data_IF_277570248269
#
_entry.id   IF_277570248269
#
_cell.length_a   1.000
_cell.length_b   1.000
_cell.length_c   1.000
_cell.angle_alpha   90.00
_cell.angle_beta   90.00
_cell.angle_gamma   90.00
#
_symmetry.space_group_name_H-M   'P 1'
#
loop_
_entity.id
_entity.type
_entity.pdbx_description
1 polymer ?
#
# COMPACT_ATOMS: atom_id res chain seq x y z
N UNK A 1 -0.27 28.76 -5.07
CA UNK A 1 -0.79 27.79 -4.75
C UNK A 1 -0.44 26.71 -5.18
N UNK A 2 0.19 25.69 -4.63
CA UNK A 2 0.82 24.85 -5.46
C UNK A 2 -0.40 23.42 -6.10
N UNK A 3 0.03 22.98 -6.97
CA UNK A 3 -1.15 21.90 -7.63
C UNK A 3 -0.46 20.98 -7.61
N UNK A 4 -1.46 19.61 -7.16
CA UNK A 4 -0.79 18.42 -7.39
C UNK A 4 -1.59 17.56 -7.83
N UNK A 5 -1.32 16.29 -8.49
CA UNK A 5 -1.59 15.44 -9.13
C UNK A 5 -1.62 14.21 -8.68
N UNK A 6 -3.00 13.78 -8.00
CA UNK A 6 -3.27 11.96 -7.26
C UNK A 6 -3.39 11.40 -8.34
N UNK A 7 -2.47 10.49 -8.83
CA UNK A 7 -2.23 9.36 -9.91
C UNK A 7 -3.27 8.38 -9.16
N UNK A 8 -4.47 8.07 -9.65
CA UNK A 8 -5.24 6.62 -9.12
C UNK A 8 -5.78 6.75 -7.86
N UNK A 9 -6.24 8.18 -7.54
CA UNK A 9 -6.64 8.71 -5.95
C UNK A 9 -7.64 8.35 -6.02
N UNK A 10 -8.60 7.35 -6.60
CA UNK A 10 -10.01 6.58 -5.85
C UNK A 10 -9.96 5.31 -5.18
N UNK A 11 -8.44 4.99 -4.80
CA UNK A 11 -8.59 3.83 -4.29
C UNK A 11 -8.31 3.94 -2.92
N UNK A 12 -7.57 2.94 -1.78
CA UNK A 12 -7.95 2.73 -0.53
C UNK A 12 -7.15 3.85 0.49
N UNK A 13 -6.49 4.63 -0.26
CA UNK A 13 -5.28 5.27 0.81
C UNK A 13 -5.56 6.62 -0.18
N UNK A 14 -6.30 7.22 -1.37
CA UNK A 14 -6.28 8.23 -2.20
C UNK A 14 -7.50 8.88 -1.26
N UNK A 15 -8.59 8.15 -1.03
CA UNK A 15 -9.96 8.53 -0.24
C UNK A 15 -9.61 8.86 0.38
N UNK A 16 -8.64 9.20 1.22
CA UNK A 16 -8.23 9.96 2.95
C UNK A 16 -7.10 10.93 2.68
N UNK A 17 -6.30 10.73 1.38
CA UNK A 17 -5.42 11.22 1.03
C UNK A 17 -5.87 12.84 0.52
N UNK A 18 -6.72 12.59 -0.11
CA UNK A 18 -7.55 13.92 -1.21
C UNK A 18 -7.95 15.14 -0.29
N UNK A 19 -8.61 14.67 0.47
CA UNK A 19 -9.30 15.96 1.82
C UNK A 19 -8.34 16.65 2.26
N UNK A 20 -7.40 15.52 2.93
CA UNK A 20 -5.73 16.14 3.61
C UNK A 20 -5.34 16.85 3.13
N UNK A 21 -4.86 16.71 1.37
CA UNK A 21 -4.40 17.68 0.60
C UNK A 21 -4.79 19.03 0.58
N UNK A 22 -6.84 19.01 -0.03
CA UNK A 22 -6.75 19.73 0.05
C UNK A 22 -7.03 20.96 1.50
N UNK A 23 -7.31 19.98 2.02
CA UNK A 23 -7.37 21.22 4.00
C UNK A 23 -6.09 21.84 4.10
N UNK A 24 -5.46 21.62 3.28
CA UNK A 24 -3.41 21.77 3.42
C UNK A 24 -3.52 23.33 2.32
N UNK A 25 -4.74 23.69 1.95
CA UNK A 25 -5.10 24.84 0.80
C UNK A 25 -4.06 24.11 -0.38
N UNK A 26 -4.00 23.15 -0.82
CA UNK A 26 -3.76 22.64 -2.09
C UNK A 26 -4.12 22.42 -3.94
N UNK A 27 -4.10 23.02 -4.77
CA UNK A 27 -4.75 22.57 -5.79
C UNK A 27 -4.84 21.12 -6.07
N UNK A 28 -6.31 20.43 -5.71
CA UNK A 28 -5.85 19.00 -6.12
C UNK A 28 -6.65 18.24 -7.27
N UNK A 29 -5.75 17.90 -8.06
CA UNK A 29 -6.37 16.80 -9.18
C UNK A 29 -6.32 15.32 -8.93
N UNK A 30 -7.43 14.53 -8.80
CA UNK A 30 -7.49 13.27 -8.58
C UNK A 30 -7.58 12.68 -10.53
N UNK A 31 -7.03 11.53 -10.80
CA UNK A 31 -7.55 10.77 -12.08
C UNK A 31 -8.12 9.34 -11.36
N UNK A 32 -9.34 8.88 -12.32
CA UNK A 32 -10.03 7.47 -12.24
C UNK A 32 -10.64 7.62 -13.70
N UNK A 33 -10.30 5.57 -13.54
CA UNK A 33 -11.10 5.20 -14.87
C UNK A 33 -12.62 4.69 -14.36
N UNK A 34 -12.94 4.68 -13.39
CA UNK A 34 -13.90 3.86 -13.01
C UNK A 34 -14.99 4.86 -12.00
N UNK A 35 -15.76 5.78 -12.48
CA UNK A 35 -16.76 6.65 -11.86
C UNK A 35 -17.81 6.04 -10.72
N UNK A 36 -18.09 4.51 -10.81
CA UNK A 36 -18.95 3.94 -9.73
C UNK A 36 -18.20 3.80 -8.49
N UNK A 37 -16.79 4.33 -8.51
CA UNK A 37 -15.93 4.03 -7.29
C UNK A 37 -15.37 5.75 -6.58
N UNK A 38 -16.40 6.80 -7.24
CA UNK A 38 -16.24 8.02 -6.78
C UNK A 38 -16.54 8.75 -5.96
N UNK A 39 -15.62 8.57 -4.57
CA UNK A 39 -16.28 9.50 -3.77
C UNK A 39 -15.36 10.63 -3.90
N UNK A 40 -16.01 11.88 -4.07
CA UNK A 40 -15.47 12.80 -4.25
C UNK A 40 -15.54 14.07 -3.20
N UNK A 41 -14.01 14.17 -2.94
CA UNK A 41 -13.66 15.37 -1.67
C UNK A 41 -14.34 16.46 -1.91
N UNK A 42 -14.77 17.38 -1.47
CA UNK A 42 -15.10 18.75 -1.54
C UNK A 42 -13.84 19.51 -2.11
N UNK A 43 -13.95 20.41 -3.03
CA UNK A 43 -12.30 21.42 -3.36
C UNK A 43 -11.40 20.56 -4.26
N UNK A 44 -11.03 19.15 -4.58
CA UNK A 44 -10.88 18.35 -6.05
C UNK A 44 -11.22 18.47 -6.82
N UNK A 45 -10.41 18.63 -7.94
CA UNK A 45 -10.99 18.22 -9.68
C UNK A 45 -10.86 16.84 -9.70
N UNK A 46 -11.78 16.17 -9.94
CA UNK A 46 -11.81 14.71 -10.96
C UNK A 46 -11.50 14.48 -12.29
N UNK A 47 -10.81 13.91 -12.34
CA UNK A 47 -10.54 13.74 -14.31
C UNK A 47 -10.47 12.45 -14.39
N UNK A 48 -11.57 11.63 -15.65
CA UNK A 48 -11.46 10.38 -15.98
C UNK A 48 -10.26 10.57 -16.69
N UNK A 49 -9.64 10.01 -16.62
CA UNK A 49 -8.05 9.80 -17.61
C UNK A 49 -7.79 7.95 -17.37
N UNK A 50 -7.21 8.00 -18.24
CA UNK A 50 -6.64 6.47 -18.58
C UNK A 50 -4.98 6.69 -18.05
N UNK A 51 -4.54 6.19 -17.13
CA UNK A 51 -3.41 6.31 -16.48
C UNK A 51 -2.27 5.50 -17.19
N UNK A 52 -2.55 4.21 -18.16
CA UNK A 52 -1.92 3.53 -18.79
C UNK A 52 -1.48 3.99 -20.03
N UNK A 53 -2.38 4.92 -20.32
CA UNK A 53 -1.83 5.38 -21.81
C UNK A 53 -1.00 6.99 -21.19
N UNK A 54 0.43 6.75 -21.89
CA UNK A 54 1.54 7.41 -22.04
C UNK A 54 0.64 8.81 -22.42
N UNK A 55 0.40 8.82 -23.82
CA UNK A 55 -0.44 10.00 -24.47
C UNK A 55 -1.27 11.16 -23.58
N UNK A 56 -2.38 10.19 -22.76
CA UNK A 56 -3.12 11.14 -21.82
C UNK A 56 -2.69 11.47 -20.85
N UNK A 57 -0.91 11.19 -20.06
CA UNK A 57 -0.38 11.23 -18.72
C UNK A 57 0.09 12.44 -19.38
N UNK A 58 0.84 12.41 -20.70
CA UNK A 58 1.75 13.65 -20.88
C UNK A 58 0.87 14.97 -21.23
N UNK A 59 -0.38 14.68 -21.98
CA UNK A 59 -1.43 16.32 -22.13
C UNK A 59 -1.91 16.36 -20.67
N UNK A 60 -2.20 15.49 -19.69
CA UNK A 60 -2.56 15.92 -18.16
C UNK A 60 -1.34 16.79 -17.68
N UNK A 61 0.00 16.19 -18.02
CA UNK A 61 0.67 16.85 -17.32
C UNK A 61 1.24 18.38 -17.81
N UNK A 62 0.92 18.73 -18.96
CA UNK A 62 0.89 19.94 -19.42
C UNK A 62 0.23 21.18 -18.85
N UNK A 63 -0.91 20.79 -18.12
CA UNK A 63 -1.54 21.57 -17.32
C UNK A 63 -0.77 22.13 -16.13
N UNK A 64 0.31 21.59 -15.92
CA UNK A 64 1.93 22.38 -14.96
C UNK A 64 1.31 21.48 -13.48
N UNK A 65 2.05 20.44 -13.22
CA UNK A 65 1.86 20.10 -11.80
C UNK A 65 3.01 20.84 -11.01
N UNK A 66 3.18 21.25 -9.61
CA UNK A 66 4.08 21.32 -8.52
C UNK A 66 4.55 19.96 -7.92
N UNK A 67 3.54 19.20 -7.74
CA UNK A 67 3.80 17.95 -7.29
C UNK A 67 3.06 16.88 -7.55
N UNK A 68 3.34 15.40 -7.96
CA UNK A 68 2.77 13.95 -7.84
C UNK A 68 2.55 12.98 -7.05
N UNK A 69 1.53 12.81 -6.45
CA UNK A 69 2.11 11.08 -6.22
C UNK A 69 0.97 10.23 -7.10
N UNK A 70 1.86 8.68 -6.85
CA UNK A 70 1.43 7.74 -8.19
C UNK A 70 1.01 6.50 -7.36
N UNK A 71 -0.17 6.09 -7.09
CA UNK A 71 -0.89 5.21 -6.69
C UNK A 71 -0.83 4.09 -7.84
N UNK A 72 -0.75 4.54 -9.24
CA UNK A 72 -0.31 3.61 -9.98
C UNK A 72 0.46 1.88 -10.18
N UNK A 73 0.28 1.15 -10.51
CA UNK A 73 0.87 -0.13 -10.89
C UNK A 73 1.95 -0.54 -12.04
N UNK A 74 2.94 -0.49 -11.75
CA UNK A 74 4.14 -0.63 -13.48
C UNK A 74 4.69 -1.66 -12.74
N UNK A 75 4.74 -2.64 -13.83
CA UNK A 75 5.90 -3.83 -13.69
C UNK A 75 7.16 -2.68 -13.96
N UNK A 76 8.55 -3.86 -14.57
CA UNK A 76 9.75 -2.82 -14.41
C UNK A 76 10.13 -2.10 -15.67
N UNK A 77 9.53 -2.63 -16.58
CA UNK A 77 9.64 -1.92 -17.97
C UNK A 77 8.91 -1.00 -18.24
N UNK A 78 7.55 -0.81 -17.80
CA UNK A 78 6.36 0.21 -17.08
C UNK A 78 6.83 1.59 -16.17
N UNK A 79 7.23 0.97 -15.55
CA UNK A 79 7.86 2.08 -14.73
C UNK A 79 9.12 2.85 -15.25
N UNK A 80 9.96 2.49 -15.92
CA UNK A 80 10.97 2.76 -16.63
C UNK A 80 10.68 4.04 -17.52
N UNK A 81 9.20 4.12 -18.10
CA UNK A 81 8.80 4.20 -18.93
C UNK A 81 7.97 5.88 -18.81
N UNK A 82 6.81 5.74 -17.22
CA UNK A 82 6.42 6.38 -17.01
C UNK A 82 6.91 7.49 -15.81
N UNK A 83 8.22 6.63 -14.87
CA UNK A 83 8.63 7.84 -13.89
C UNK A 83 9.29 8.68 -15.02
N UNK A 84 9.88 9.05 -15.85
CA UNK A 84 10.69 10.06 -16.65
C UNK A 84 9.94 11.00 -16.59
N UNK A 85 8.49 10.81 -17.38
CA UNK A 85 7.32 11.83 -17.43
C UNK A 85 6.83 12.59 -16.37
N UNK A 86 6.71 12.14 -15.28
CA UNK A 86 6.33 12.84 -13.78
C UNK A 86 7.32 13.74 -13.44
N UNK A 87 9.02 12.88 -13.30
CA UNK A 87 9.96 13.76 -13.09
C UNK A 87 10.73 14.63 -13.69
N UNK A 88 10.36 14.49 -15.24
CA UNK A 88 10.98 15.85 -16.16
C UNK A 88 10.05 16.92 -15.82
N UNK A 89 8.58 16.65 -15.47
CA UNK A 89 7.24 17.28 -15.71
C UNK A 89 7.21 18.32 -14.04
N UNK A 90 7.88 18.32 -12.83
CA UNK A 90 7.41 18.39 -11.54
C UNK A 90 7.86 18.58 -10.70
N UNK A 91 8.07 19.35 -9.88
CA UNK A 91 8.93 19.43 -8.78
C UNK A 91 9.50 18.62 -8.04
N UNK A 92 7.98 17.61 -7.44
CA UNK A 92 8.23 16.38 -6.48
C UNK A 92 7.68 15.11 -6.98
N UNK A 93 7.92 14.29 -7.13
CA UNK A 93 7.23 12.74 -7.67
C UNK A 93 7.72 11.92 -6.66
N UNK A 94 5.86 11.34 -5.73
CA UNK A 94 5.75 10.63 -4.96
C UNK A 94 5.82 9.56 -5.42
N UNK A 95 6.44 8.23 -5.48
CA UNK A 95 6.56 6.61 -5.60
C UNK A 95 6.32 6.10 -4.82
N UNK A 96 4.79 5.42 -5.04
CA UNK A 96 4.62 4.40 -4.22
C UNK A 96 5.43 2.91 -4.38
N UNK A 97 6.18 2.39 -3.32
CA UNK A 97 6.79 1.03 -3.42
C UNK A 97 6.11 0.23 -2.53
N UNK A 98 6.97 -0.25 -1.82
CA UNK A 98 6.39 -1.57 -0.82
C UNK A 98 6.46 -1.74 -0.08
N UNK A 99 6.62 -2.01 2.03
CA UNK A 99 7.56 -2.49 2.57
C UNK A 99 7.90 -4.27 1.83
N UNK A 100 6.91 -4.65 1.11
CA UNK A 100 7.10 -5.79 0.56
C UNK A 100 8.75 -6.34 -0.43
N UNK A 101 9.71 -5.03 -0.55
CA UNK A 101 10.50 -5.21 -0.95
C UNK A 101 11.55 -5.76 -0.18
N UNK A 102 11.32 -5.91 1.20
CA UNK A 102 12.47 -6.40 2.25
C UNK A 102 12.59 -7.90 2.30
N UNK A 103 13.58 -8.12 2.94
CA UNK A 103 14.09 -9.63 3.25
C UNK A 103 13.17 -9.60 4.60
N UNK A 104 13.64 -11.09 5.03
CA UNK A 104 13.26 -11.20 6.70
C UNK A 104 14.41 -11.45 7.48
N UNK A 105 15.66 -10.56 7.46
CA UNK A 105 16.68 -11.00 7.73
C UNK A 105 17.01 -9.39 9.05
N UNK A 106 16.27 -8.88 9.28
CA UNK A 106 16.11 -7.68 10.11
C UNK A 106 14.88 -7.38 10.84
N UNK A 107 15.22 -7.00 12.25
CA UNK A 107 14.17 -6.69 13.27
C UNK A 107 14.70 -5.54 14.46
N UNK A 108 13.87 -4.56 14.40
CA UNK A 108 12.41 -3.80 13.21
C UNK A 108 13.73 -3.78 11.78
N UNK A 109 12.78 -3.82 10.92
CA UNK A 109 12.76 -3.60 9.27
C UNK A 109 13.06 -1.98 9.20
N UNK A 110 14.00 -1.00 9.17
CA UNK A 110 14.11 0.02 8.83
C UNK A 110 14.35 0.37 6.76
N UNK A 111 14.48 1.41 6.24
CA UNK A 111 14.54 1.80 4.91
C UNK A 111 16.20 1.14 4.60
N UNK A 112 17.18 1.27 5.76
CA UNK A 112 18.33 0.56 5.09
C UNK A 112 18.27 -1.41 5.08
N UNK A 113 17.22 -1.70 5.57
CA UNK A 113 16.89 -3.17 6.08
C UNK A 113 17.28 -3.78 4.21
N UNK A 114 18.00 -5.06 4.24
CA UNK A 114 17.93 -6.08 3.05
C UNK A 114 16.56 -6.21 2.32
N UNK A 115 16.78 -6.23 1.11
CA UNK A 115 15.68 -6.34 0.57
C UNK A 115 15.92 -7.29 -0.72
N UNK A 116 14.84 -8.40 -0.46
CA UNK A 116 14.67 -9.78 -1.76
C UNK A 116 15.06 -9.78 -2.63
N UNK A 117 15.25 -9.04 -3.35
CA UNK A 117 15.94 -8.33 -4.53
C UNK A 117 17.41 -9.09 -4.60
N UNK A 118 17.93 -8.59 -3.74
CA UNK A 118 19.26 -8.99 -3.00
C UNK A 118 19.81 -10.38 -2.52
N UNK A 119 18.78 -10.36 -1.33
CA UNK A 119 18.91 -11.43 -0.13
C UNK A 119 18.37 -12.94 -0.62
N UNK A 120 17.04 -12.66 -1.35
CA UNK A 120 16.26 -13.94 -1.55
C UNK A 120 17.28 -14.99 -2.46
N UNK A 121 17.26 -16.18 -1.96
CA UNK A 121 18.16 -17.74 -2.62
C UNK A 121 17.07 -18.32 -3.76
N UNK A 122 16.10 -17.76 -3.86
CA UNK A 122 15.07 -18.55 -4.73
C UNK A 122 15.36 -17.82 -6.12
N UNK A 123 16.41 -17.96 -6.83
CA UNK A 123 16.64 -17.36 -8.35
C UNK A 123 15.44 -17.25 -9.04
N UNK A 124 14.53 -18.08 -8.76
CA UNK A 124 13.41 -18.13 -9.62
C UNK A 124 12.74 -16.85 -9.41
N UNK A 125 11.86 -16.65 -8.14
CA UNK A 125 11.59 -15.29 -7.90
C UNK A 125 12.22 -14.35 -7.80
N UNK A 126 13.92 -14.16 -7.72
CA UNK A 126 14.15 -13.19 -7.53
C UNK A 126 14.55 -12.63 -9.04
N UNK A 127 14.69 -13.65 -10.00
CA UNK A 127 14.18 -13.31 -11.32
C UNK A 127 13.25 -12.92 -11.69
N UNK A 128 12.06 -13.18 -11.57
CA UNK A 128 10.79 -12.83 -11.55
C UNK A 128 10.85 -11.46 -12.04
N UNK A 129 8.87 -10.77 -12.71
CA UNK A 129 8.33 -9.86 -12.24
C UNK A 129 7.84 -9.87 -11.58
N UNK A 130 7.65 -10.47 -10.08
CA UNK A 130 6.93 -10.44 -8.88
C UNK A 130 6.51 -9.08 -8.26
N UNK A 131 5.62 -8.99 -7.36
CA UNK A 131 5.37 -7.35 -7.19
C UNK A 131 6.12 -6.88 -6.35
N UNK A 132 6.90 -7.52 -5.30
CA UNK A 132 8.30 -6.61 -5.42
C UNK A 132 9.63 -6.85 -5.31
N UNK A 133 9.62 -7.42 -6.68
CA UNK A 133 10.60 -7.39 -7.23
C UNK A 133 10.64 -5.89 -8.55
N UNK A 134 9.73 -6.06 -9.04
CA UNK A 134 9.30 -4.74 -9.68
C UNK A 134 9.41 -3.86 -8.89
N UNK A 135 8.82 -3.88 -7.57
CA UNK A 135 9.20 -2.63 -6.86
C UNK A 135 10.36 -2.24 -6.33
N UNK A 136 10.99 -2.61 -5.81
CA UNK A 136 12.18 -2.68 -6.16
C UNK A 136 13.10 -2.09 -7.39
N UNK A 137 13.28 -2.90 -8.24
CA UNK A 137 13.66 -2.70 -9.04
C UNK A 137 13.29 -0.84 -9.92
N UNK A 138 12.13 -0.63 -9.07
CA UNK A 138 11.79 1.15 -9.42
C UNK A 138 12.33 1.65 -8.61
N UNK A 139 12.19 1.16 -7.39
CA UNK A 139 13.45 2.42 -6.43
C UNK A 139 14.50 2.32 -6.59
N UNK A 140 15.63 1.23 -7.29
CA UNK A 140 16.78 1.63 -8.03
C UNK A 140 16.97 2.41 -9.28
N UNK A 141 15.88 2.42 -9.80
CA UNK A 141 15.87 3.30 -10.91
C UNK A 141 15.81 4.76 -10.49
N UNK A 142 14.71 5.24 -9.15
CA UNK A 142 14.67 6.77 -9.11
C UNK A 142 15.70 6.49 -8.24
N UNK A 143 16.22 5.70 -7.63
CA UNK A 143 18.10 6.04 -6.76
C UNK A 143 19.05 6.68 -7.80
N UNK A 144 18.69 6.20 -9.01
CA UNK A 144 19.50 6.60 -10.45
C UNK A 144 19.67 8.10 -10.65
N UNK A 145 18.37 8.56 -10.41
CA UNK A 145 17.90 9.26 -11.07
C UNK A 145 18.37 11.18 -10.26
N UNK A 146 19.11 11.81 -11.37
CA UNK A 146 19.61 12.94 -10.89
C UNK A 146 19.01 13.53 -10.16
N UNK A 147 18.37 14.33 -10.72
CA UNK A 147 17.22 15.41 -9.98
C UNK A 147 16.77 15.43 -8.74
N UNK A 148 17.17 14.39 -7.67
CA UNK A 148 16.72 14.09 -6.91
C UNK A 148 15.24 14.32 -6.14
N UNK A 149 14.48 14.80 -7.19
CA UNK A 149 13.07 15.09 -7.10
C UNK A 149 12.06 14.22 -7.04
N UNK A 150 12.12 13.26 -6.27
CA UNK A 150 11.33 12.08 -6.02
C UNK A 150 11.10 11.92 -4.56
N UNK A 151 10.39 11.04 -4.25
CA UNK A 151 10.43 10.68 -2.63
C UNK A 151 9.81 9.20 -2.93
N UNK A 152 10.38 7.98 -2.19
CA UNK A 152 9.57 6.57 -2.21
C UNK A 152 9.20 6.31 -1.21
N UNK A 153 8.08 5.98 -0.79
CA UNK A 153 7.24 5.45 0.21
C UNK A 153 6.65 3.93 0.05
N UNK A 154 6.78 3.43 1.31
CA UNK A 154 7.32 1.80 1.67
C UNK A 154 5.34 2.16 2.51
N UNK A 155 4.48 1.58 1.99
CA UNK A 155 2.88 1.14 2.84
C UNK A 155 3.22 -0.04 3.39
N UNK A 156 3.15 -0.21 4.66
CA UNK A 156 2.67 -1.50 5.12
C UNK A 156 1.50 -2.20 4.77
N UNK A 157 0.56 -2.78 5.10
CA UNK A 157 -0.60 -3.37 4.76
C UNK A 157 -1.08 -2.52 4.90
N UNK A 158 -2.09 -1.86 3.97
CA UNK A 158 -2.74 -0.33 4.67
C UNK A 158 -4.37 -0.75 4.73
N UNK A 159 -4.95 -0.56 5.34
CA UNK A 159 -6.50 -1.04 5.44
C UNK A 159 -7.16 0.26 5.51
N UNK A 160 -8.45 0.08 5.40
CA UNK A 160 -9.64 1.18 5.06
C UNK A 160 -11.09 0.90 5.04
N UNK A 161 -11.95 1.94 4.55
CA UNK A 161 -13.45 0.86 4.24
C UNK A 161 -13.40 0.69 2.46
N UNK A 162 -12.08 0.78 1.94
CA UNK A 162 -11.96 0.28 0.71
C UNK A 162 -11.42 -0.97 0.50
N UNK A 163 -10.96 -1.30 1.44
CA UNK A 163 -9.81 -2.99 1.45
C UNK A 163 -9.48 -2.95 3.03
N UNK A 164 -9.73 -4.39 3.32
CA UNK A 164 -8.77 -4.82 4.29
C UNK A 164 -8.35 -6.72 3.72
N UNK A 165 -7.29 -6.84 4.42
CA UNK A 165 -6.65 -7.84 4.69
C UNK A 165 -6.23 -8.82 5.99
N UNK A 166 -6.74 -10.20 5.53
CA UNK A 166 -6.02 -11.31 6.46
C UNK A 166 -5.05 -12.12 5.86
N UNK A 167 -4.05 -12.31 6.44
CA UNK A 167 -2.97 -12.77 5.41
C UNK A 167 -2.89 -12.26 4.26
N UNK A 168 -3.41 -12.96 3.43
CA UNK A 168 -3.32 -13.04 1.78
C UNK A 168 -4.79 -13.13 1.09
N UNK A 169 -5.62 -13.25 2.06
CA UNK A 169 -7.31 -12.82 1.76
C UNK A 169 -7.25 -11.26 1.75
N UNK A 170 -8.38 -10.80 0.52
CA UNK A 170 -8.93 -9.80 0.10
C UNK A 170 -10.28 -9.41 0.61
N UNK A 171 -10.59 -8.74 0.94
CA UNK A 171 -11.98 -8.34 1.53
C UNK A 171 -13.34 -8.87 0.36
N UNK A 172 -13.16 -9.46 -0.43
CA UNK A 172 -14.52 -9.88 -1.06
C UNK A 172 -14.08 -11.27 -0.19
N UNK A 173 -13.09 -12.08 -0.14
CA UNK A 173 -13.21 -13.08 0.60
C UNK A 173 -13.49 -13.30 1.80
N UNK A 174 -13.10 -12.64 2.36
CA UNK A 174 -13.35 -12.41 3.52
C UNK A 174 -14.76 -12.08 4.19
N UNK A 175 -15.43 -11.16 3.54
CA UNK A 175 -16.64 -10.63 3.82
C UNK A 175 -17.79 -11.91 3.02
N UNK A 176 -17.11 -12.17 1.43
CA UNK A 176 -18.32 -12.95 1.33
C UNK A 176 -18.24 -14.25 2.12
N UNK A 177 -18.01 -14.89 2.84
CA UNK A 177 -17.34 -16.28 4.27
C UNK A 177 -18.37 -15.55 5.15
N UNK A 178 -17.93 -14.32 5.47
CA UNK A 178 -19.25 -14.00 6.95
C UNK A 178 -20.22 -13.69 6.43
N UNK A 179 -21.04 -12.96 5.16
CA UNK A 179 -21.94 -13.14 4.65
C UNK A 179 -22.90 -14.29 4.31
N UNK A 180 -22.35 -15.37 4.06
CA UNK A 180 -22.47 -16.91 4.11
C UNK A 180 -22.97 -17.52 5.25
N UNK A 181 -22.17 -16.72 6.18
CA UNK A 181 -21.88 -17.53 7.57
C UNK A 181 -21.22 -19.05 7.56
N UNK A 182 -20.07 -18.64 6.76
CA UNK A 182 -19.16 -19.74 6.74
C UNK A 182 -17.95 -19.27 7.33
N UNK A 183 -16.78 -20.68 7.74
CA UNK A 183 -15.53 -20.30 8.70
C UNK A 183 -14.66 -19.88 7.24
N UNK A 184 -13.41 -19.39 7.47
CA UNK A 184 -12.54 -18.50 6.83
C UNK A 184 -11.47 -19.81 7.58
N UNK A 185 -11.17 -19.70 6.24
CA UNK A 185 -9.56 -20.94 6.29
C UNK A 185 -8.23 -20.26 6.49
N UNK A 186 -7.65 -20.58 7.41
CA UNK A 186 -6.71 -19.56 8.20
C UNK A 186 -5.22 -20.79 7.74
N UNK A 187 -3.78 -20.05 7.67
CA UNK A 187 -2.59 -20.83 7.23
C UNK A 187 -2.18 -20.82 9.06
N UNK A 188 -1.72 -21.99 9.19
CA UNK A 188 -1.35 -22.89 10.28
C UNK A 188 0.15 -22.07 10.51
N UNK A 189 0.71 -22.21 9.52
CA UNK A 189 2.27 -21.34 9.90
C UNK A 189 2.16 -20.27 10.13
N UNK A 190 1.45 -19.16 9.41
CA UNK A 190 1.27 -17.68 9.56
C UNK A 190 0.49 -17.11 10.85
N UNK A 191 0.05 -17.99 11.75
CA UNK A 191 -0.71 -17.52 13.12
C UNK A 191 0.35 -16.64 14.42
N UNK A 192 0.96 -17.18 14.43
CA UNK A 192 2.27 -16.45 15.19
C UNK A 192 3.18 -15.98 14.53
N UNK A 193 3.05 -15.31 13.23
CA UNK A 193 4.05 -14.61 11.83
C UNK A 193 3.63 -12.85 12.55
N UNK A 194 3.88 -12.14 12.82
CA UNK A 194 4.13 -10.21 13.51
C UNK A 194 3.58 -10.01 11.82
N UNK A 195 2.32 -9.29 12.17
CA UNK A 195 2.25 -8.21 10.29
C UNK A 195 1.91 -6.95 10.81
N UNK A 196 2.48 -6.19 10.27
CA UNK A 196 2.56 -5.21 10.59
C UNK A 196 1.00 -4.26 9.40
N UNK A 197 0.32 -3.80 10.24
CA UNK A 197 -0.97 -3.16 9.55
C UNK A 197 -1.15 -1.61 10.08
N UNK A 198 -1.58 -0.76 9.12
CA UNK A 198 -1.87 0.38 9.58
C UNK A 198 -3.01 0.87 8.09
N UNK A 199 -4.16 1.76 9.25
CA UNK A 199 -5.25 2.93 9.01
C UNK A 199 -4.57 3.93 7.72
N UNK A 200 -5.56 3.80 6.72
CA UNK A 200 -5.36 3.98 5.51
C UNK A 200 -5.56 5.73 5.77
N UNK A 201 -6.21 5.98 7.00
CA UNK A 201 -6.16 7.68 7.30
C UNK A 201 -5.22 8.07 8.09
N UNK A 202 -4.06 7.53 8.83
CA UNK A 202 -2.56 7.71 9.05
C UNK A 202 -1.96 7.81 8.03
N UNK A 203 -1.89 6.55 7.72
CA UNK A 203 -1.14 6.41 6.43
C UNK A 203 -0.79 7.93 5.40
N UNK A 204 -2.57 8.09 4.97
CA UNK A 204 -2.59 9.61 4.51
C UNK A 204 -1.89 10.68 5.16
N UNK A 205 -2.12 10.70 6.03
CA UNK A 205 -1.59 12.25 7.08
C UNK A 205 0.02 12.21 6.80
N UNK A 206 0.67 10.93 7.10
CA UNK A 206 2.08 11.02 6.52
C UNK A 206 2.17 11.20 5.10
N UNK A 207 1.74 10.85 4.21
CA UNK A 207 2.02 11.03 3.13
C UNK A 207 1.47 12.31 2.66
N UNK A 208 0.85 13.14 3.34
CA UNK A 208 0.25 14.38 2.87
C UNK A 208 1.07 15.44 3.98
N UNK A 209 2.24 15.05 4.33
CA UNK A 209 3.28 15.71 5.02
C UNK A 209 4.46 15.80 4.64
N UNK A 210 4.50 14.53 3.33
CA UNK A 210 6.17 14.62 2.43
C UNK A 210 5.72 15.34 1.49
N UNK A 211 4.55 15.96 1.03
CA UNK A 211 4.48 16.89 0.07
C UNK A 211 5.61 18.12 0.32
N UNK A 212 6.59 18.72 -0.59
CA UNK A 212 7.12 19.82 -0.37
C UNK A 212 7.86 20.21 0.29
N UNK A 213 8.02 18.81 1.63
CA UNK A 213 8.57 18.68 2.43
C UNK A 213 10.44 18.64 2.21
N UNK A 214 11.37 19.70 2.32
CA UNK A 214 13.01 19.33 2.66
C UNK A 214 13.37 18.13 2.53
N UNK A 215 13.04 16.74 3.86
CA UNK A 215 13.73 15.84 4.20
C UNK A 215 13.16 14.73 3.15
N UNK A 216 11.90 15.12 2.36
CA UNK A 216 11.72 13.85 1.63
C UNK A 216 11.90 14.37 0.29
N UNK A 217 13.18 14.75 -0.33
CA UNK A 217 13.16 15.00 -1.67
C UNK A 217 14.64 14.00 -1.90
N UNK A 218 14.60 13.14 -2.89
CA UNK A 218 15.59 12.09 -3.30
C UNK A 218 15.55 11.13 -1.75
N UNK A 219 14.94 10.64 -0.93
CA UNK A 219 14.61 9.96 0.28
C UNK A 219 14.00 8.75 -0.42
N UNK A 220 13.88 7.99 0.89
CA UNK A 220 12.78 6.80 1.09
C UNK A 220 11.99 7.01 2.38
N UNK A 221 11.14 6.43 2.51
CA UNK A 221 10.26 6.14 3.98
C UNK A 221 9.55 4.71 3.78
N UNK A 222 9.66 4.16 5.12
CA UNK A 222 9.03 3.43 5.66
C UNK A 222 7.33 4.16 6.29
N UNK A 223 6.36 3.88 5.51
CA UNK A 223 4.92 4.66 5.75
C UNK A 223 4.00 3.98 6.45
N UNK A 224 4.36 3.56 7.44
CA UNK A 224 3.77 2.71 8.42
C UNK A 224 3.53 3.51 9.87
N UNK A 225 2.32 2.77 10.93
CA UNK A 225 1.93 3.02 12.02
C UNK A 225 2.96 2.29 13.07
N UNK A 226 4.12 1.40 12.54
CA UNK A 226 4.40 0.27 12.91
C UNK A 226 3.94 -0.60 14.20
N UNK A 227 2.30 -0.17 14.45
CA UNK A 227 2.38 -1.22 15.16
C UNK A 227 2.25 -2.75 14.63
N UNK A 228 2.51 -3.65 15.20
CA UNK A 228 2.44 -4.94 14.80
C UNK A 228 1.74 -5.89 15.69
N UNK A 229 0.87 -7.11 15.27
CA UNK A 229 0.11 -7.81 15.50
C UNK A 229 0.53 -9.74 14.78
N UNK A 230 0.59 -10.48 16.07
CA UNK A 230 0.51 -11.71 14.94
C UNK A 230 -1.01 -11.80 14.34
N UNK A 231 -0.76 -13.04 13.19
CA UNK A 231 -2.03 -13.06 12.25
C UNK A 231 -3.31 -13.45 13.35
N UNK A 232 -2.50 -14.01 14.17
CA UNK A 232 -3.65 -14.79 14.69
C UNK A 232 -4.60 -13.87 15.77
N UNK A 233 -4.00 -12.67 16.41
CA UNK A 233 -4.54 -11.57 16.83
C UNK A 233 -5.15 -10.85 16.16
N UNK A 234 -4.87 -10.31 14.96
CA UNK A 234 -5.48 -10.00 13.61
C UNK A 234 -6.91 -10.92 13.60
N UNK A 235 -6.90 -11.80 13.19
CA UNK A 235 -7.99 -13.00 13.37
C UNK A 235 -8.60 -13.20 14.41
N UNK A 236 -8.43 -12.72 15.63
CA UNK A 236 -9.38 -12.40 16.57
C UNK A 236 -10.20 -11.00 16.74
N UNK A 237 -9.47 -9.99 16.07
CA UNK A 237 -10.19 -8.71 15.50
C UNK A 237 -11.22 -8.75 14.73
N UNK A 238 -10.96 -9.61 13.89
CA UNK A 238 -12.43 -9.89 12.58
C UNK A 238 -13.18 -10.60 13.44
N UNK A 239 -12.97 -11.62 14.29
CA UNK A 239 -14.25 -12.13 14.97
C UNK A 239 -15.00 -11.25 15.69
N UNK A 240 -13.83 -10.36 16.95
CA UNK A 240 -14.71 -9.57 17.56
C UNK A 240 -15.56 -8.32 16.84
N UNK A 241 -15.18 -7.87 15.73
CA UNK A 241 -15.87 -7.12 15.08
C UNK A 241 -16.89 -7.18 14.05
N UNK A 242 -16.22 -8.59 13.53
CA UNK A 242 -17.14 -8.73 12.07
C UNK A 242 -18.13 -10.15 12.53
N UNK A 243 -17.40 -10.69 13.53
CA UNK A 243 -18.45 -12.05 13.77
C UNK A 243 -17.72 -13.15 12.71
N UNK A 244 -16.66 -12.91 12.35
CA UNK A 244 -15.95 -14.12 11.35
C UNK A 244 -15.71 -15.19 12.40
N UNK A 245 -15.91 -16.52 11.68
CA UNK A 245 -15.34 -17.83 12.24
C UNK A 245 -14.39 -17.98 11.34
N UNK A 246 -13.43 -19.01 11.94
CA UNK A 246 -12.06 -19.41 11.62
C UNK A 246 -12.24 -20.58 11.68
N UNK A 247 -11.23 -21.68 10.44
CA UNK A 247 -11.04 -22.74 10.03
C UNK A 247 -9.41 -22.61 10.03
N UNK A 248 -8.37 -23.65 11.15
CA UNK A 248 -7.13 -23.46 10.71
C UNK A 248 -6.80 -24.79 9.89
N UNK A 249 -5.95 -24.47 8.63
CA UNK A 249 -5.25 -25.41 7.86
C UNK A 249 -4.04 -25.34 8.02
N UNK A 250 -2.98 -26.33 7.34
CA UNK A 250 -1.87 -26.15 6.82
C UNK A 250 -1.89 -25.02 5.73
N UNK A 251 -0.43 -25.45 5.40
CA UNK A 251 -0.49 -24.30 4.24
C UNK A 251 -0.79 -24.44 2.63
N UNK A 252 -0.82 -25.91 2.37
CA UNK A 252 -1.30 -26.37 0.92
C UNK A 252 -2.88 -26.68 0.89
N UNK A 253 -3.33 -26.67 2.55
CA UNK A 253 -4.65 -26.70 2.44
C UNK A 253 -5.14 -25.25 2.37
N UNK A 254 -5.02 -24.28 3.02
CA UNK A 254 -5.14 -22.97 2.96
C UNK A 254 -4.98 -22.28 1.36
N UNK A 255 -3.93 -22.61 0.88
CA UNK A 255 -3.47 -22.07 -0.64
C UNK A 255 -4.72 -22.38 -1.49
N UNK A 256 -4.97 -23.66 -1.15
CA UNK A 256 -6.32 -24.11 -2.03
C UNK A 256 -7.67 -23.72 -1.84
N UNK A 257 -7.96 -23.52 -0.39
CA UNK A 257 -9.15 -23.16 0.06
C UNK A 257 -8.93 -21.78 -0.62
N UNK A 258 -8.40 -20.46 -0.56
CA UNK A 258 -7.68 -19.21 -0.56
C UNK A 258 -8.19 -19.30 -2.42
N UNK A 259 -7.95 -19.99 -3.22
CA UNK A 259 -7.98 -20.46 -4.72
C UNK A 259 -9.17 -20.75 -5.39
N UNK A 260 -10.38 -21.57 -3.95
CA UNK A 260 -11.87 -21.80 -4.73
C UNK A 260 -11.47 -22.92 -4.76
N UNK A 261 -10.83 -23.62 -4.10
CA UNK A 261 -10.69 -25.65 -4.84
C UNK A 261 -9.63 -26.11 -5.17
N UNK A 262 -9.21 -25.20 -5.99
CA UNK A 262 -8.26 -25.14 -7.30
C UNK A 262 -6.46 -25.15 -6.34
N UNK A 263 -5.87 -25.47 -7.63
CA UNK A 263 -3.80 -25.26 -7.50
C UNK A 263 -3.90 -23.47 -7.47
N UNK A 264 -2.98 -23.57 -6.38
CA UNK A 264 -2.86 -21.95 -6.30
C UNK A 264 -1.76 -21.54 -7.53
N UNK A 265 -1.81 -20.29 -8.16
CA UNK A 265 -1.09 -19.43 -8.37
C UNK A 265 0.24 -19.41 -8.23
N UNK A 266 1.44 -19.42 -8.89
CA UNK A 266 2.76 -19.20 -8.34
C UNK A 266 2.84 -17.66 -7.51
N UNK A 267 2.42 -16.64 -7.95
CA UNK A 267 2.68 -15.47 -7.23
C UNK A 267 1.67 -15.44 -5.58
N UNK A 268 0.41 -16.46 -5.55
CA UNK A 268 -0.37 -16.09 -4.42
C UNK A 268 0.83 -17.27 -3.61
N UNK A 269 1.20 -17.79 -4.06
CA UNK A 269 2.87 -18.85 -3.15
C UNK A 269 3.65 -17.78 -2.49
N UNK A 270 3.90 -17.48 -3.60
CA UNK A 270 4.92 -16.31 -3.23
C UNK A 270 4.49 -15.25 -2.64
N UNK A 271 3.26 -14.55 -2.33
CA UNK A 271 2.91 -13.64 -1.51
C UNK A 271 2.99 -14.04 -0.47
N UNK A 272 2.95 -15.76 -0.06
CA UNK A 272 2.42 -16.13 1.23
C UNK A 272 4.03 -16.19 2.01
N UNK A 273 4.96 -16.78 0.91
CA UNK A 273 6.05 -17.45 1.52
C UNK A 273 7.23 -15.96 1.59
N UNK A 274 7.29 -15.16 0.80
CA UNK A 274 8.16 -14.19 0.85
C UNK A 274 7.36 -12.85 1.48
N UNK A 275 6.28 -12.54 1.87
CA UNK A 275 5.79 -11.61 3.12
C UNK A 275 4.88 -12.15 4.20
N UNK A 276 3.63 -13.00 4.13
CA UNK A 276 2.92 -13.11 5.03
C UNK A 276 3.51 -14.58 6.16
N UNK A 277 4.54 -14.55 5.44
CA UNK A 277 5.14 -15.40 6.75
C UNK A 277 6.77 -15.12 7.13
N UNK A 278 6.82 -13.57 6.84
CA UNK A 278 7.59 -12.93 7.38
C UNK A 278 7.53 -12.19 8.58
N UNK A 279 8.39 -11.66 9.79
CA UNK A 279 8.02 -11.21 10.48
C UNK A 279 7.92 -9.85 10.04
N UNK A 280 6.93 -8.92 9.95
CA UNK A 280 6.89 -7.73 9.35
C UNK A 280 6.76 -6.53 10.83
N UNK A 281 7.82 -6.78 11.37
CA UNK A 281 7.91 -5.62 12.33
C UNK A 281 8.93 -3.89 11.94
N UNK A 282 8.26 -3.25 11.76
CA UNK A 282 8.51 -2.12 10.80
C UNK A 282 9.19 -1.27 11.91
N UNK A 283 9.92 -0.22 11.46
CA UNK A 283 10.97 1.27 12.39
C UNK A 283 10.23 2.15 11.42
N UNK A 284 9.24 3.21 11.82
CA UNK A 284 8.96 4.43 11.57
C UNK A 284 9.43 6.02 12.19
N UNK A 285 10.46 5.34 12.76
CA UNK A 285 11.37 7.00 13.10
C UNK A 285 11.95 7.81 11.88
N UNK A 286 11.93 7.57 10.57
CA UNK A 286 12.26 8.40 9.84
C UNK A 286 11.09 9.15 9.34
N UNK A 287 10.25 8.59 9.49
CA UNK A 287 8.83 9.65 8.76
C UNK A 287 8.46 9.77 10.32
N UNK A 288 8.43 9.84 11.37
CA UNK A 288 7.92 10.69 12.60
C UNK A 288 8.99 11.68 12.54
N UNK A 289 10.35 11.73 12.53
CA UNK A 289 11.63 12.82 12.22
C UNK A 289 11.11 13.87 11.24
N UNK A 290 10.17 13.57 10.10
CA UNK A 290 10.52 14.10 8.76
C UNK A 290 9.04 14.55 8.94
N UNK A 291 8.03 14.44 9.22
CA UNK A 291 6.64 14.90 9.44
C UNK A 291 5.99 15.63 10.36
N UNK A 292 7.47 15.24 12.23
CA UNK A 292 6.50 15.81 13.08
C UNK A 292 5.56 14.77 13.56
N UNK A 293 5.10 14.09 13.48
CA UNK A 293 4.03 13.24 14.32
C UNK A 293 4.49 12.60 15.08
N UNK A 294 3.82 11.61 16.17
CA UNK A 294 4.00 11.48 16.92
C UNK A 294 3.55 9.92 17.14
N UNK A 295 4.16 8.74 17.86
CA UNK A 295 3.59 7.84 17.56
C UNK A 295 2.45 7.23 18.67
N UNK A 296 2.21 8.31 19.39
CA UNK A 296 0.58 8.41 20.19
C UNK A 296 -0.55 8.86 19.06
N UNK A 297 -0.22 9.58 17.81
CA UNK A 297 -1.47 9.83 17.54
C UNK A 297 -1.83 8.95 16.20
N UNK A 298 -1.42 7.93 16.07
CA UNK A 298 -1.82 6.46 15.26
C UNK A 298 -3.04 6.18 15.97
N UNK A 299 -3.89 5.36 15.06
CA UNK A 299 -4.83 4.53 15.02
C UNK A 299 -4.56 3.10 15.71
N UNK A 300 -4.71 2.25 16.64
CA UNK A 300 -4.60 1.06 16.59
C UNK A 300 -5.17 0.50 15.66
N UNK A 301 -3.95 -0.88 15.19
CA UNK A 301 -4.73 -1.59 14.10
C UNK A 301 -6.54 -1.89 14.50
N UNK A 302 -6.45 -2.37 15.73
CA UNK A 302 -7.97 -2.70 16.30
C UNK A 302 -9.39 -1.47 16.02
N UNK A 303 -9.35 -0.36 16.34
CA UNK A 303 -9.79 0.85 16.48
C UNK A 303 -9.98 1.19 15.11
N UNK A 304 -9.08 1.53 14.37
CA UNK A 304 -8.81 0.71 12.80
C UNK A 304 -9.90 0.81 12.30
N UNK A 305 -9.77 -1.09 12.45
CA UNK A 305 -11.07 -1.77 11.78
C UNK A 305 -12.06 -1.43 12.27
N UNK A 306 -12.45 -1.21 13.96
CA UNK A 306 -13.77 -1.02 14.47
C UNK A 306 -14.64 0.43 13.46
N UNK A 307 -13.43 1.26 13.24
CA UNK A 307 -14.48 2.61 12.86
C UNK A 307 -14.26 2.35 11.36
N UNK A 308 -13.89 1.35 10.86
CA UNK A 308 -14.47 0.91 9.45
C UNK A 308 -15.69 0.07 9.13
N UNK A 309 -15.84 0.04 10.12
CA UNK A 309 -16.55 -1.69 10.30
C UNK A 309 -18.31 -1.33 9.73
N UNK A 310 -18.57 -0.55 9.78
CA UNK A 310 -19.89 -0.23 8.79
C UNK A 310 -19.97 0.16 7.36
N UNK A 311 -18.70 0.74 7.07
CA UNK A 311 -18.67 0.95 5.41
C UNK A 311 -18.29 -0.28 4.70
N UNK A 312 -17.40 -1.14 5.89
CA UNK A 312 -16.63 -2.67 5.49
C UNK A 312 -18.00 -3.44 5.37
N UNK A 313 -18.95 -3.53 6.14
CA UNK A 313 -20.32 -4.36 6.30
C UNK A 313 -21.08 -3.75 4.60
N UNK A 314 -21.49 -3.00 4.86
CA UNK A 314 -22.76 -1.94 3.61
C UNK A 314 -22.61 -2.31 2.73
N UNK A 315 -21.35 -3.10 1.69
CA UNK A 315 -20.92 -3.75 1.09
C UNK A 315 -21.38 -5.30 0.73
N UNK A 316 -22.07 -6.01 1.74
CA UNK A 316 -22.57 -7.30 2.04
C UNK A 316 -23.83 -7.30 1.14
#
# INVERSE_FOLDING_TARGET
MEKILVAGGTGAMGVYLVPKLVARGYEVTVTHNDARLLERAQGANYIKTDMYDMGAVRELLGAGYDGVIDFMVYDTGAFGRYAPLYLDKTGQYISLSSYRVFANEETPIRETSPQLINACKDEEFRYSNDYPIYKAKGECFLRGWRGKNYTIVRPAITYSKRRCQLINLERPQIFGAIKKNKPIVLCNEAMNVQATMSWAGDVAEMLARLFFNSAAFGEDFNVTTAEHRTWGEIAGYYADIFGAKFEIADKEAYLTARNGGKPCEKWQRWQLDYDRLFDRVMDNSKILAATGLKQSEFTSVRDGLAREQNTLKDDL
#
